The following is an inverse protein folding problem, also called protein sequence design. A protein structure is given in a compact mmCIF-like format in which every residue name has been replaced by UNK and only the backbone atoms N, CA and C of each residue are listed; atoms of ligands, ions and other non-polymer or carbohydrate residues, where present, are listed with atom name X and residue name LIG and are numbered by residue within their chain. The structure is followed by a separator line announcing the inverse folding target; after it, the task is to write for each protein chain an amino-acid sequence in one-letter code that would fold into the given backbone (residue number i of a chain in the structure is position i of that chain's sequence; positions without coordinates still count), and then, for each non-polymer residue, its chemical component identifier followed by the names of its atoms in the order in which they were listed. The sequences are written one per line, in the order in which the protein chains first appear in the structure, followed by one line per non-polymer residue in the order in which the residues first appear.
data_IF_893361230221
#
_entry.id   IF_893361230221
#
_cell.length_a   1.000
_cell.length_b   1.000
_cell.length_c   1.000
_cell.angle_alpha   90.00
_cell.angle_beta   90.00
_cell.angle_gamma   90.00
#
_symmetry.space_group_name_H-M   'P 1'
#
loop_
_entity.id
_entity.type
_entity.pdbx_description
1 polymer ?
#
# COMPACT_ATOMS: atom_id res chain seq x y z
N UNK A 1 3.03 -15.99 -8.59
CA UNK A 1 2.05 -16.83 -9.62
C UNK A 1 0.81 -16.14 -9.84
N UNK A 2 0.51 -16.42 -10.98
CA UNK A 2 -0.30 -15.53 -12.49
C UNK A 2 -1.74 -15.50 -11.87
N UNK A 3 -2.05 -16.38 -11.53
CA UNK A 3 -3.52 -16.67 -10.26
C UNK A 3 -3.93 -16.13 -9.21
N UNK A 4 -2.56 -15.24 -8.56
CA UNK A 4 -3.27 -15.04 -7.08
C UNK A 4 -2.59 -13.16 -6.65
N UNK A 5 -3.57 -12.79 -5.91
CA UNK A 5 -3.16 -11.31 -5.60
C UNK A 5 -2.79 -11.77 -4.27
N UNK A 6 -2.07 -11.11 -3.83
CA UNK A 6 -1.60 -10.79 -1.85
C UNK A 6 -1.58 -9.03 -1.69
N UNK A 7 -2.47 -9.19 -0.63
CA UNK A 7 -2.55 -7.95 -0.16
C UNK A 7 -2.15 -8.03 1.42
N UNK A 8 -0.76 -7.72 1.94
CA UNK A 8 -0.40 -7.85 3.13
C UNK A 8 -0.73 -6.56 3.99
N UNK A 9 -1.68 -6.56 5.41
CA UNK A 9 -1.63 -5.62 6.03
C UNK A 9 -1.12 -5.66 7.63
N UNK A 10 -1.24 -5.24 8.19
CA UNK A 10 -1.45 -5.43 9.61
C UNK A 10 -2.46 -5.02 10.50
N UNK A 11 -3.08 -6.43 10.89
CA UNK A 11 -4.45 -6.56 11.74
C UNK A 11 -4.41 -5.86 12.82
N UNK A 12 -3.70 -5.37 13.58
CA UNK A 12 -3.72 -4.43 14.78
C UNK A 12 -3.80 -3.07 14.70
N UNK A 13 -3.72 -2.52 13.17
CA UNK A 13 -3.79 -1.02 12.66
C UNK A 13 -4.48 -1.03 11.78
N UNK A 14 -4.97 -1.71 10.93
CA UNK A 14 -6.16 -1.77 9.86
C UNK A 14 -6.59 -3.08 9.33
N UNK A 15 -7.90 -2.57 8.86
CA UNK A 15 -9.12 -3.48 8.14
C UNK A 15 -8.62 -3.47 6.96
N UNK A 16 -8.78 -4.60 5.51
CA UNK A 16 -8.61 -4.75 4.65
C UNK A 16 -9.72 -5.79 4.12
N UNK A 17 -10.54 -5.26 2.99
CA UNK A 17 -11.73 -5.90 2.61
C UNK A 17 -11.43 -5.93 0.57
N UNK A 18 -11.66 -6.97 0.29
CA UNK A 18 -12.07 -7.31 -1.39
C UNK A 18 -13.18 -6.66 -1.43
N UNK A 19 -13.48 -5.84 -2.29
CA UNK A 19 -14.95 -5.36 -2.74
C UNK A 19 -15.59 -6.03 -3.95
N UNK A 20 -14.62 -6.32 -4.98
CA UNK A 20 -14.55 -6.80 -5.82
C UNK A 20 -13.89 -7.82 -6.71
N UNK A 21 -13.74 -8.52 -7.33
CA UNK A 21 -12.51 -9.43 -7.65
C UNK A 21 -13.26 -10.41 -8.79
N UNK A 22 -12.63 -10.52 -9.84
CA UNK A 22 -12.65 -11.20 -11.32
C UNK A 22 -11.71 -11.83 -12.32
N UNK A 23 -11.89 -12.50 -12.74
CA UNK A 23 -11.15 -12.87 -14.25
C UNK A 23 -12.25 -12.37 -15.55
N UNK A 24 -11.72 -11.50 -16.45
CA UNK A 24 -12.08 -11.12 -17.65
C UNK A 24 -10.96 -12.03 -18.60
N UNK A 25 -12.02 -13.10 -19.40
CA UNK A 25 -11.29 -13.86 -20.24
C UNK A 25 -10.80 -12.87 -21.86
N UNK A 26 -10.29 -13.68 -22.60
CA UNK A 26 -10.31 -13.14 -23.70
C UNK A 26 -11.10 -12.72 -24.42
N UNK A 27 -12.40 -13.32 -24.74
CA UNK A 27 -13.25 -13.42 -25.00
C UNK A 27 -14.57 -12.55 -24.49
N UNK A 28 -13.95 -11.84 -23.66
CA UNK A 28 -15.10 -10.93 -22.54
C UNK A 28 -15.85 -11.72 -21.71
N UNK A 29 -15.83 -12.85 -21.55
CA UNK A 29 -16.57 -13.00 -20.49
C UNK A 29 -15.67 -13.26 -19.05
N UNK A 30 -16.94 -12.50 -18.18
CA UNK A 30 -16.11 -12.44 -16.75
C UNK A 30 -16.83 -13.82 -15.79
N UNK A 31 -15.35 -14.11 -14.96
CA UNK A 31 -15.71 -14.92 -14.27
C UNK A 31 -15.26 -14.53 -12.35
N UNK A 32 -16.15 -14.50 -12.03
CA UNK A 32 -16.18 -13.62 -10.52
C UNK A 32 -15.58 -14.96 -9.95
N UNK A 33 -14.70 -14.35 -8.66
CA UNK A 33 -13.88 -14.80 -8.09
C UNK A 33 -14.69 -15.34 -6.58
N UNK A 34 -14.88 -16.72 -6.23
CA UNK A 34 -15.67 -17.06 -4.74
C UNK A 34 -15.20 -16.56 -3.92
N UNK A 35 -16.10 -16.98 -3.08
CA UNK A 35 -15.93 -16.01 -1.62
C UNK A 35 -15.46 -16.80 -0.71
N UNK A 36 -14.93 -18.10 -0.91
CA UNK A 36 -13.82 -19.45 -0.27
C UNK A 36 -12.40 -19.00 -0.93
N UNK A 37 -12.39 -18.08 -2.40
CA UNK A 37 -11.13 -18.35 -2.28
C UNK A 37 -10.46 -16.78 -2.34
N UNK A 38 -11.47 -16.04 -1.35
CA UNK A 38 -10.98 -14.85 -1.14
C UNK A 38 -10.73 -15.33 0.39
N UNK A 39 -9.43 -15.92 1.19
CA UNK A 39 -8.61 -16.05 2.65
C UNK A 39 -7.92 -14.71 2.98
N UNK A 40 -8.24 -15.21 4.27
CA UNK A 40 -7.13 -14.19 5.39
C UNK A 40 -6.25 -15.14 5.91
N UNK A 41 -4.45 -15.26 5.90
CA UNK A 41 -3.96 -15.71 6.69
C UNK A 41 -2.34 -15.56 7.64
N UNK A 42 -2.18 -15.90 8.07
CA UNK A 42 -1.06 -15.13 8.69
C UNK A 42 0.20 -15.08 7.23
N UNK A 43 0.67 -13.92 7.63
CA UNK A 43 1.50 -14.01 6.85
C UNK A 43 3.69 -14.71 7.11
N UNK A 44 3.36 -15.62 6.53
CA UNK A 44 4.66 -16.63 6.82
C UNK A 44 5.94 -16.33 6.22
N UNK A 45 6.59 -15.66 6.16
CA UNK A 45 8.10 -15.11 5.94
C UNK A 45 8.53 -16.37 5.14
N UNK A 46 9.14 -16.31 4.06
CA UNK A 46 9.52 -17.62 3.08
C UNK A 46 10.61 -18.32 4.18
N UNK A 47 11.38 -16.86 4.94
CA UNK A 47 12.71 -17.88 5.74
C UNK A 47 12.32 -19.14 6.89
N UNK A 48 11.22 -18.77 6.99
CA UNK A 48 10.64 -19.83 8.41
C UNK A 48 10.47 -19.39 9.68
N UNK A 49 11.15 -18.19 9.72
CA UNK A 49 11.44 -17.67 10.58
C UNK A 49 9.81 -17.50 11.42
N UNK A 50 9.19 -18.40 13.02
CA UNK A 50 8.41 -18.18 13.94
C UNK A 50 8.44 -16.97 14.21
N UNK A 51 8.32 -15.85 13.59
CA UNK A 51 8.37 -14.18 14.33
C UNK A 51 6.94 -14.41 14.60
N UNK A 52 6.54 -13.45 15.67
CA UNK A 52 4.79 -13.37 15.85
C UNK A 52 4.67 -12.04 15.25
N UNK A 53 4.09 -12.22 13.85
CA UNK A 53 3.85 -11.03 13.65
C UNK A 53 2.25 -11.00 13.50
N UNK A 54 1.79 -9.71 13.67
CA UNK A 54 0.23 -9.13 13.28
C UNK A 54 0.33 -9.09 11.88
N UNK A 55 1.14 -9.14 10.86
CA UNK A 55 0.92 -9.23 9.93
C UNK A 55 -0.10 -10.40 9.00
N UNK A 56 -1.06 -9.87 8.40
CA UNK A 56 -1.94 -10.98 7.56
C UNK A 56 -1.73 -10.77 5.84
N UNK A 57 -2.17 -11.70 5.58
CA UNK A 57 -2.43 -11.74 3.87
C UNK A 57 -3.73 -11.76 3.57
N UNK A 58 -3.96 -11.23 2.93
CA UNK A 58 -5.58 -11.31 2.13
C UNK A 58 -5.17 -12.25 1.06
N UNK A 59 -5.56 -13.13 0.33
CA UNK A 59 -5.18 -14.19 -0.42
C UNK A 59 -6.52 -14.19 -1.91
N UNK A 60 -6.29 -13.47 -2.74
CA UNK A 60 -7.00 -13.76 -3.89
C UNK A 60 -6.93 -15.05 -4.85
N UNK A 61 -7.25 -16.18 -5.20
CA UNK A 61 -7.10 -16.83 -5.86
C UNK A 61 -8.54 -16.65 -6.99
N UNK A 62 -7.86 -16.35 -8.39
CA UNK A 62 -8.39 -15.58 -9.69
C UNK A 62 -8.33 -17.17 -10.17
N UNK A 63 -9.87 -17.00 -10.65
CA UNK A 63 -10.19 -18.47 -11.58
C UNK A 63 -10.10 -18.41 -12.84
N UNK A 64 -9.87 -20.11 -13.99
CA UNK A 64 -9.40 -19.57 -15.34
C UNK A 64 -8.91 -18.71 -15.65
N UNK A 65 -7.37 -18.59 -15.15
CA UNK A 65 -6.35 -17.51 -15.43
C UNK A 65 -5.37 -18.31 -16.38
N UNK A 66 -5.08 -17.64 -17.73
CA UNK A 66 -4.58 -17.93 -19.17
C UNK A 66 -4.01 -17.00 -19.95
N UNK A 67 -3.46 -16.92 -20.76
CA UNK A 67 -3.13 -15.85 -21.74
C UNK A 67 -4.21 -15.23 -22.35
N UNK A 68 -4.14 -14.43 -22.50
CA UNK A 68 -5.20 -12.89 -22.70
C UNK A 68 -5.95 -12.67 -21.82
N UNK A 69 -6.28 -13.46 -20.39
CA UNK A 69 -7.16 -13.24 -19.68
C UNK A 69 -6.53 -11.90 -19.11
N UNK A 70 -7.19 -10.79 -18.56
CA UNK A 70 -7.31 -9.73 -17.51
C UNK A 70 -7.80 -10.18 -16.05
N UNK A 71 -7.08 -10.58 -14.69
CA UNK A 71 -7.20 -10.13 -13.44
C UNK A 71 -8.23 -8.85 -13.23
N UNK A 72 -8.80 -8.57 -12.38
CA UNK A 72 -9.41 -7.68 -11.58
C UNK A 72 -9.45 -7.78 -9.80
N UNK A 73 -9.23 -6.63 -9.26
CA UNK A 73 -9.61 -6.42 -8.03
C UNK A 73 -9.99 -5.19 -7.97
N UNK A 74 -10.53 -4.83 -6.75
CA UNK A 74 -10.97 -3.29 -5.98
C UNK A 74 -11.07 -4.17 -4.11
N UNK A 75 -10.02 -3.33 -3.82
CA UNK A 75 -10.17 -3.59 -2.61
C UNK A 75 -10.31 -2.21 -1.47
N UNK A 76 -10.49 -1.86 -0.17
CA UNK A 76 -10.59 -1.21 0.60
C UNK A 76 -9.86 -1.41 1.51
N UNK A 77 -8.19 -0.75 2.11
CA UNK A 77 -7.92 -0.65 3.63
C UNK A 77 -8.45 0.67 4.36
N UNK A 78 -8.87 0.23 5.39
CA UNK A 78 -8.96 1.15 6.25
C UNK A 78 -7.98 1.15 8.16
N UNK A 79 -7.46 2.56 8.03
CA UNK A 79 -6.59 2.24 8.86
C UNK A 79 -7.19 2.93 10.66
N UNK A 80 -7.43 2.32 11.36
CA UNK A 80 -8.02 2.01 12.84
C UNK A 80 -6.98 3.20 13.88
N UNK A 81 -6.02 2.25 13.58
CA UNK A 81 -4.70 2.82 14.75
C UNK A 81 -3.74 3.32 13.89
N UNK A 82 -3.42 4.50 13.96
CA UNK A 82 -2.03 5.32 13.10
C UNK A 82 -0.85 4.88 13.74
N UNK A 83 0.22 4.17 12.87
CA UNK A 83 1.64 4.09 13.58
C UNK A 83 2.11 5.15 14.35
N UNK A 84 1.97 6.09 13.86
CA UNK A 84 2.21 7.61 14.68
C UNK A 84 1.15 7.95 14.87
N UNK A 85 0.53 8.05 16.24
CA UNK A 85 -0.99 9.20 16.48
C UNK A 85 -0.58 10.68 16.24
N UNK A 86 -1.79 10.79 15.55
CA UNK A 86 -1.46 12.62 14.85
C UNK A 86 -0.83 12.39 14.01
N UNK A 87 -0.16 11.58 13.30
CA UNK A 87 -0.09 12.04 11.59
C UNK A 87 -0.07 10.66 10.60
N UNK A 88 -0.16 10.90 9.46
CA UNK A 88 -0.09 10.02 8.03
C UNK A 88 1.46 10.16 7.30
N UNK A 89 1.40 8.59 6.15
CA UNK A 89 2.28 8.76 5.66
C UNK A 89 1.66 7.21 4.38
N UNK A 90 2.14 7.51 3.92
CA UNK A 90 1.86 6.93 2.46
C UNK A 90 3.12 7.00 1.60
N UNK A 91 3.52 5.79 0.88
CA UNK A 91 4.37 5.51 -0.55
C UNK A 91 3.61 4.14 -1.32
N UNK A 92 4.08 4.42 -2.65
CA UNK A 92 3.87 3.67 -3.48
C UNK A 92 5.14 4.06 -4.73
N UNK A 93 6.16 2.82 -4.49
CA UNK A 93 7.10 2.57 -5.73
C UNK A 93 6.90 2.12 -7.04
N UNK A 94 6.76 2.63 -8.31
CA UNK A 94 6.47 1.78 -9.62
C UNK A 94 7.81 0.75 -10.10
N UNK A 95 7.78 0.07 -10.13
CA UNK A 95 9.36 -1.36 -10.69
C UNK A 95 9.42 -0.71 -12.16
N UNK A 96 10.67 -0.53 -12.38
CA UNK A 96 11.21 -0.18 -13.74
C UNK A 96 10.99 -1.50 -14.86
N UNK A 97 10.94 -2.50 -14.30
CA UNK A 97 10.59 -3.71 -15.13
C UNK A 97 9.15 -3.68 -15.17
N UNK A 98 8.14 -3.75 -14.77
CA UNK A 98 7.42 -3.65 -15.12
C UNK A 98 6.56 -2.46 -16.08
N UNK A 99 5.34 -2.91 -16.81
CA UNK A 99 4.44 -2.01 -17.83
C UNK A 99 2.78 -1.12 -16.76
N UNK A 100 2.77 -0.07 -16.89
CA UNK A 100 1.68 0.48 -16.58
C UNK A 100 1.01 1.70 -17.24
N UNK A 101 -0.02 0.94 -17.33
CA UNK A 101 -1.22 1.96 -18.31
C UNK A 101 -2.45 2.45 -16.90
N UNK A 102 -2.57 3.68 -17.42
CA UNK A 102 -3.73 4.59 -16.44
C UNK A 102 -3.29 4.28 -14.80
N UNK A 103 -2.77 4.43 -14.19
CA UNK A 103 -2.16 4.80 -13.14
C UNK A 103 -2.82 5.76 -12.46
N UNK A 104 -3.91 6.19 -11.68
CA UNK A 104 -3.97 7.16 -10.94
C UNK A 104 -4.18 7.27 -9.52
N UNK A 105 -3.51 8.47 -9.08
CA UNK A 105 -3.58 8.58 -7.33
C UNK A 105 -4.36 10.03 -7.29
N UNK A 106 -4.89 9.70 -6.34
CA UNK A 106 -5.94 10.74 -5.65
C UNK A 106 -5.92 10.30 -4.46
N UNK A 107 -5.43 11.86 -3.48
CA UNK A 107 -5.41 11.84 -2.49
C UNK A 107 -6.43 13.06 -1.77
N UNK A 108 -7.26 12.90 -1.13
CA UNK A 108 -7.97 14.20 -0.57
C UNK A 108 -7.48 13.60 1.57
N UNK A 109 -7.89 15.23 1.48
CA UNK A 109 -7.41 15.60 2.61
C UNK A 109 -8.53 16.96 3.74
N UNK A 110 -8.36 16.88 4.91
CA UNK A 110 -8.37 17.83 5.81
C UNK A 110 -7.50 19.68 5.35
N UNK A 111 -7.74 20.66 5.18
CA UNK A 111 -6.96 21.56 5.04
C UNK A 111 -5.87 22.11 6.08
N UNK A 112 -6.58 21.72 7.52
CA UNK A 112 -5.81 21.75 8.91
C UNK A 112 -4.33 20.70 8.41
N UNK A 113 -4.77 19.67 8.31
CA UNK A 113 -3.52 18.83 7.65
C UNK A 113 -2.64 19.26 6.56
N UNK A 114 -1.05 19.39 7.30
CA UNK A 114 -0.24 19.73 6.19
C UNK A 114 0.45 18.37 5.59
N UNK A 115 0.16 18.29 4.36
CA UNK A 115 0.78 17.37 3.81
C UNK A 115 1.92 17.47 3.12
N UNK A 116 2.99 17.20 3.21
CA UNK A 116 4.01 17.04 2.48
C UNK A 116 3.89 15.80 1.02
N UNK A 117 4.17 15.92 -0.44
CA UNK A 117 3.46 15.16 -1.68
C UNK A 117 5.08 15.40 -2.38
N UNK A 118 5.53 13.96 -2.53
CA UNK A 118 6.75 13.72 -3.02
C UNK A 118 6.11 13.05 -4.60
N UNK A 119 5.99 12.96 -5.30
CA UNK A 119 5.02 12.77 -6.59
C UNK A 119 6.49 12.34 -8.02
N UNK A 120 7.58 11.63 -7.61
CA UNK A 120 8.89 11.43 -8.66
C UNK A 120 7.97 11.08 -9.80
N UNK A 121 8.71 11.34 -11.24
CA UNK A 121 8.28 10.62 -12.41
C UNK A 121 6.80 10.90 -13.04
N UNK A 122 5.85 11.40 -11.68
CA UNK A 122 4.56 11.35 -12.26
C UNK A 122 4.01 12.71 -12.72
N UNK A 123 2.74 12.96 -13.61
CA UNK A 123 2.24 14.22 -13.89
C UNK A 123 0.89 14.77 -13.12
N UNK A 124 0.77 15.79 -12.62
CA UNK A 124 -0.44 16.11 -12.02
C UNK A 124 -0.25 17.05 -11.01
N UNK A 125 -0.84 17.42 -10.01
CA UNK A 125 -0.81 18.06 -8.71
C UNK A 125 -2.09 18.44 -8.12
N UNK A 126 -2.30 19.45 -7.74
CA UNK A 126 -4.02 20.05 -6.69
C UNK A 126 -4.88 19.86 -7.63
N UNK A 127 -6.09 19.80 -7.59
CA UNK A 127 -6.87 19.71 -8.70
C UNK A 127 -8.44 20.43 -7.18
N UNK A 128 -9.26 20.22 -8.46
CA UNK A 128 -10.81 20.54 -7.23
C UNK A 128 -11.00 19.83 -6.36
N UNK A 129 -11.90 19.46 -5.89
CA UNK A 129 -12.44 18.59 -4.81
C UNK A 129 -13.93 17.76 -5.69
N UNK A 130 -14.03 16.61 -5.78
CA UNK A 130 -15.24 16.25 -6.23
C UNK A 130 -16.19 17.00 -5.16
N UNK A 131 -17.53 16.38 -6.17
CA UNK A 131 -18.93 16.81 -5.32
C UNK A 131 -18.98 15.59 -4.33
N UNK A 132 -18.35 14.30 -4.12
CA UNK A 132 -18.70 13.46 -3.33
C UNK A 132 -17.03 13.40 -2.34
N UNK A 133 -16.24 14.30 -2.30
CA UNK A 133 -15.50 14.87 -1.65
C UNK A 133 -16.05 15.43 -0.28
N UNK A 134 -15.31 14.88 1.19
CA UNK A 134 -15.91 16.34 2.27
C UNK A 134 -15.85 17.41 1.90
N UNK A 135 -16.81 18.14 2.32
CA UNK A 135 -16.50 19.78 2.31
C UNK A 135 -15.61 20.75 2.75
N UNK A 136 -14.67 21.76 2.02
CA UNK A 136 -13.88 22.12 2.15
C UNK A 136 -12.66 21.29 2.41
N UNK A 137 -12.36 20.23 1.81
CA UNK A 137 -10.88 19.25 1.62
C UNK A 137 -10.38 19.86 0.32
N UNK A 138 -9.10 19.39 0.45
CA UNK A 138 -8.30 19.66 -0.47
C UNK A 138 -7.67 18.04 -0.97
N UNK A 139 -7.63 18.32 -2.40
CA UNK A 139 -7.41 17.30 -3.51
C UNK A 139 -6.04 17.31 -4.58
N UNK A 140 -5.67 16.38 -4.43
CA UNK A 140 -4.46 16.14 -5.25
C UNK A 140 -5.13 14.82 -6.71
N UNK A 141 -4.28 15.14 -7.94
CA UNK A 141 -4.45 13.54 -8.72
C UNK A 141 -3.42 13.77 -9.54
N UNK A 142 -2.60 12.87 -9.31
CA UNK A 142 -1.09 12.20 -10.00
C UNK A 142 -1.40 10.89 -11.00
N UNK A 143 -1.15 11.14 -12.06
CA UNK A 143 -1.37 9.93 -13.07
C UNK A 143 0.64 9.14 -13.57
N UNK A 144 0.23 8.43 -14.17
CA UNK A 144 1.71 7.68 -14.53
C UNK A 144 1.43 6.35 -15.46
N UNK A 145 2.30 6.77 -16.21
CA UNK A 145 2.46 6.00 -17.46
C UNK A 145 3.27 5.37 -17.93
N UNK A 146 4.32 3.83 -17.95
CA UNK A 146 5.31 3.01 -18.35
C UNK A 146 5.10 2.15 -19.75
N UNK A 147 5.15 2.69 -20.22
CA UNK A 147 5.43 1.60 -21.53
C UNK A 147 6.85 0.45 -21.92
N UNK A 148 8.09 1.57 -21.12
CA UNK A 148 9.41 0.58 -21.62
C UNK A 148 9.90 0.50 -20.28
N UNK A 149 10.23 -0.80 -20.31
CA UNK A 149 10.69 -1.58 -19.08
C UNK A 149 12.22 -1.56 -18.95
N UNK A 150 12.77 -1.92 -17.74
CA UNK A 150 14.41 -1.72 -17.98
C UNK A 150 14.83 -3.17 -17.30
N UNK A 151 15.80 -4.02 -18.34
CA UNK A 151 16.35 -4.83 -16.98
C UNK A 151 16.96 -5.32 -16.01
N UNK A 152 17.12 -6.19 -15.36
CA UNK A 152 17.42 -5.86 -13.93
C UNK A 152 18.67 -6.19 -14.28
N UNK A 153 19.86 -4.87 -13.78
CA UNK A 153 20.96 -5.42 -13.53
C UNK A 153 21.21 -5.80 -12.10
N UNK A 154 22.76 -6.13 -11.96
CA UNK A 154 23.24 -6.67 -10.83
C UNK A 154 24.55 -5.38 -10.51
N UNK A 155 24.48 -4.91 -9.16
CA UNK A 155 25.04 -3.90 -8.37
C UNK A 155 24.04 -2.33 -9.15
N UNK A 156 23.06 -2.60 -9.15
CA UNK A 156 22.13 -0.96 -9.50
C UNK A 156 21.58 -0.61 -8.25
N UNK A 157 21.79 0.75 -7.98
CA UNK A 157 21.37 2.15 -7.13
C UNK A 157 19.62 1.71 -6.67
N UNK A 158 19.61 1.12 -5.43
CA UNK A 158 18.34 1.34 -5.10
C UNK A 158 17.18 1.34 -5.47
N UNK A 159 15.81 1.00 -5.54
CA UNK A 159 14.43 2.12 -6.65
C UNK A 159 14.46 3.04 -5.68
N UNK A 160 14.52 3.74 -4.44
CA UNK A 160 14.37 4.59 -3.84
C UNK A 160 14.87 6.07 -4.35
N UNK A 161 16.21 5.97 -5.13
CA UNK A 161 16.60 7.15 -5.77
C UNK A 161 16.06 7.32 -6.64
N UNK A 162 15.66 6.68 -7.75
CA UNK A 162 15.32 6.63 -9.12
C UNK A 162 13.81 6.21 -9.56
N UNK A 163 13.39 5.54 -8.98
CA UNK A 163 11.80 4.71 -9.69
C UNK A 163 11.15 5.72 -9.04
N UNK A 164 10.16 5.81 -10.06
CA UNK A 164 8.84 6.49 -10.09
C UNK A 164 8.24 6.31 -8.77
N UNK A 165 7.51 6.80 -8.24
CA UNK A 165 7.03 6.63 -6.74
C UNK A 165 5.96 8.09 -6.50
N UNK A 166 5.13 7.79 -5.76
CA UNK A 166 4.25 8.62 -4.71
C UNK A 166 4.69 8.52 -3.70
N UNK A 167 4.83 9.52 -3.19
CA UNK A 167 4.67 9.58 -1.47
C UNK A 167 3.88 10.28 -0.72
N UNK A 168 3.29 10.32 0.04
CA UNK A 168 2.58 11.55 0.95
C UNK A 168 2.70 11.47 3.14
N UNK A 169 3.24 12.49 3.37
CA UNK A 169 2.90 12.23 4.30
C UNK A 169 2.89 13.60 5.72
N UNK A 170 2.24 13.21 5.90
CA UNK A 170 2.22 14.77 7.25
C UNK A 170 3.65 15.46 8.52
N UNK A 171 4.41 14.32 8.29
CA UNK A 171 5.72 14.88 9.26
C UNK A 171 6.30 16.15 8.16
N UNK A 172 6.65 16.95 8.81
CA UNK A 172 7.64 18.14 8.44
C UNK A 172 9.51 17.88 8.30
N UNK A 173 9.53 17.01 9.42
CA UNK A 173 10.96 16.85 9.29
C UNK A 173 11.50 15.42 9.90
N UNK A 174 12.37 15.12 9.64
CA UNK A 174 12.87 13.51 9.80
C UNK A 174 12.95 13.79 11.97
N UNK A 175 13.64 15.00 11.98
CA UNK A 175 13.13 15.14 14.04
C UNK A 175 11.95 14.45 14.21
N UNK A 176 11.31 15.12 13.26
CA UNK A 176 9.59 14.78 14.19
C UNK A 176 9.52 13.35 14.05
N UNK A 177 9.46 12.37 12.85
CA UNK A 177 10.04 10.89 12.74
C UNK A 177 10.46 10.22 14.04
N UNK A 178 11.80 10.95 14.16
CA UNK A 178 12.56 10.41 15.18
C UNK A 178 11.96 10.42 16.43
N UNK A 179 11.53 11.58 16.61
CA UNK A 179 10.76 11.67 18.51
C UNK A 179 9.79 11.03 18.43
N UNK A 180 8.74 10.98 17.41
CA UNK A 180 7.22 10.19 17.68
C UNK A 180 7.88 8.49 17.32
N UNK A 181 9.01 8.32 16.49
CA UNK A 181 9.44 6.83 17.01
C UNK A 181 10.03 7.00 18.30
N UNK A 182 10.66 7.44 18.81
CA UNK A 182 11.02 7.20 20.20
C UNK A 182 9.81 7.25 21.31
N UNK A 183 9.49 7.86 21.22
CA UNK A 183 7.70 8.45 21.98
C UNK A 183 6.94 6.98 22.33
N UNK A 184 7.00 6.14 21.14
CA UNK A 184 6.60 5.12 20.95
C UNK A 184 7.48 3.79 21.38
N UNK A 185 8.83 3.57 21.08
CA UNK A 185 9.40 2.32 21.18
C UNK A 185 9.63 2.62 22.97
N UNK A 186 10.27 3.51 23.48
CA UNK A 186 10.95 4.38 25.01
C UNK A 186 10.24 3.33 25.94
N UNK A 187 9.20 3.40 25.88
CA UNK A 187 8.40 2.99 26.97
C UNK A 187 7.90 1.30 26.58
N UNK A 188 8.73 0.82 25.66
CA UNK A 188 8.63 -1.17 24.75
C UNK A 188 10.35 -1.35 25.47
N UNK A 189 11.42 -0.50 25.72
CA UNK A 189 12.23 -1.04 26.48
C UNK A 189 12.44 -0.89 27.94
N UNK A 190 11.60 -0.17 28.92
CA UNK A 190 11.91 -0.29 29.90
C UNK A 190 11.57 -1.63 30.37
N UNK A 191 12.51 -1.72 31.46
CA UNK A 191 12.74 -3.36 32.10
C UNK A 191 11.68 -3.07 33.49
N UNK A 192 10.45 -4.30 33.10
CA UNK A 192 9.18 -4.56 33.92
C UNK A 192 9.30 -5.64 34.89
N UNK A 193 8.88 -5.54 35.79
CA UNK A 193 8.89 -6.40 36.70
C UNK A 193 8.92 -7.61 36.52
N UNK A 194 8.45 -8.05 35.08
CA UNK A 194 7.97 -9.71 34.88
C UNK A 194 9.49 -10.07 33.85
N UNK A 195 10.05 -8.76 33.87
CA UNK A 195 12.10 -9.15 33.13
C UNK A 195 12.56 -9.15 34.48
N UNK A 196 12.19 -8.81 35.21
CA UNK A 196 13.57 -8.88 36.21
C UNK A 196 13.53 -10.52 37.18
N UNK A 197 12.40 -11.29 36.79
CA UNK A 197 11.79 -12.15 37.22
C UNK A 197 13.28 -13.51 37.29
N UNK A 198 13.95 -14.01 37.93
CA UNK A 198 14.68 -15.41 37.13
C UNK A 198 13.69 -16.02 36.80
#
# INVERSE_FOLDING_TARGET
MLGEQRITYNSTLENVEVLEAYTLLADGTRVNVEPDKIRTQDDVDADGSNIYSDSKVKLIIFPKVEVGATVYFKSRAQQHTPDFPGHFYTENYFSPHSKYKGVTFNLTHDPAIAIGIDAQGMKGGKVEPLPSDPKGSVRYSFSFEQDTTYPTEDWRLDLVHFAPRFAASSFKTYAEVGRSYQERAYPKTQITPDIQAP
#
